data_IF_527393480482
#
_entry.id   IF_527393480482
#
_cell.length_a   1.000
_cell.length_b   1.000
_cell.length_c   1.000
_cell.angle_alpha   90.00
_cell.angle_beta   90.00
_cell.angle_gamma   90.00
#
_symmetry.space_group_name_H-M   'P 1'
#
loop_
_entity.id
_entity.type
_entity.pdbx_description
1 polymer ?
#
# COMPACT_ATOMS: atom_id res chain seq x y z
N UNK A 1 13.36 11.26 7.87
CA UNK A 1 14.25 9.98 7.56
C UNK A 1 13.17 8.77 7.14
N UNK A 2 12.95 7.99 6.00
CA UNK A 2 11.87 6.53 6.49
C UNK A 2 12.08 5.75 8.00
N UNK A 3 10.89 5.34 8.14
CA UNK A 3 11.00 4.86 9.51
C UNK A 3 10.55 3.22 9.24
N UNK A 4 11.41 2.67 10.40
CA UNK A 4 11.67 1.00 9.76
C UNK A 4 11.44 0.49 11.20
N UNK A 5 10.86 -0.52 11.13
CA UNK A 5 10.19 -1.14 12.49
C UNK A 5 11.30 -2.72 12.31
N UNK A 6 12.25 -2.73 13.67
CA UNK A 6 12.68 -3.62 14.23
C UNK A 6 11.75 -4.70 15.00
N UNK A 7 11.37 -6.31 14.03
CA UNK A 7 10.73 -6.80 15.49
C UNK A 7 11.98 -8.27 15.44
N UNK A 8 12.67 -8.41 16.75
CA UNK A 8 13.82 -9.95 16.89
C UNK A 8 13.51 -9.54 18.31
N UNK A 9 13.47 -10.87 18.93
CA UNK A 9 13.67 -11.20 20.33
C UNK A 9 15.17 -11.16 21.26
N UNK A 10 15.94 -11.22 20.15
CA UNK A 10 17.67 -11.19 20.59
C UNK A 10 17.51 -9.54 20.46
N UNK A 11 17.91 -8.46 21.69
CA UNK A 11 18.40 -7.16 22.20
C UNK A 11 19.92 -7.38 21.29
N UNK A 12 20.45 -8.36 21.13
CA UNK A 12 21.99 -7.55 20.57
C UNK A 12 21.76 -7.85 18.88
N UNK A 13 21.12 -8.63 18.31
CA UNK A 13 20.80 -8.60 16.79
C UNK A 13 19.73 -7.30 16.49
N UNK A 14 18.62 -6.40 17.15
CA UNK A 14 18.42 -5.08 17.65
C UNK A 14 19.31 -4.25 17.66
N UNK A 15 20.35 -4.36 18.72
CA UNK A 15 20.97 -3.22 18.51
C UNK A 15 22.37 -3.15 17.08
N UNK A 16 22.36 -4.68 17.16
CA UNK A 16 23.38 -4.61 15.87
C UNK A 16 22.53 -3.83 14.62
N UNK A 17 21.39 -4.18 13.92
CA UNK A 17 21.09 -3.68 13.54
C UNK A 17 20.25 -2.13 13.46
N UNK A 18 19.85 -1.68 14.66
CA UNK A 18 20.10 -0.28 14.79
C UNK A 18 21.25 0.46 14.53
N UNK A 19 22.09 0.07 15.00
CA UNK A 19 23.38 0.74 14.81
C UNK A 19 24.01 0.56 13.20
N UNK A 20 23.63 -0.38 12.25
CA UNK A 20 23.79 -0.30 11.03
C UNK A 20 22.59 0.27 10.24
N UNK A 21 21.73 0.58 10.51
CA UNK A 21 20.89 0.91 9.87
C UNK A 21 20.66 2.77 10.14
N UNK A 22 20.35 2.80 11.45
CA UNK A 22 20.46 4.39 12.00
C UNK A 22 20.91 5.28 11.76
N UNK A 23 21.87 5.26 10.28
CA UNK A 23 22.33 6.53 9.78
C UNK A 23 21.39 6.84 9.03
N UNK A 24 20.70 6.11 8.26
CA UNK A 24 20.04 6.12 6.82
C UNK A 24 17.82 5.64 7.77
N UNK A 25 17.70 5.78 8.34
CA UNK A 25 16.62 5.05 8.71
C UNK A 25 16.11 5.64 10.68
N UNK A 26 14.85 6.06 11.05
CA UNK A 26 14.61 6.52 11.93
C UNK A 26 14.24 5.06 12.57
N UNK A 27 14.95 4.19 13.76
CA UNK A 27 14.45 3.30 13.62
C UNK A 27 13.83 2.82 15.45
N UNK A 28 12.97 1.91 15.14
CA UNK A 28 11.69 1.88 16.67
C UNK A 28 11.85 0.02 16.45
N UNK A 29 12.26 -0.28 17.32
CA UNK A 29 12.30 -1.79 17.44
C UNK A 29 11.60 -2.45 18.71
N UNK A 30 11.56 -3.92 18.61
CA UNK A 30 10.77 -4.56 19.63
C UNK A 30 11.34 -5.55 19.53
N UNK A 31 11.05 -6.15 20.83
CA UNK A 31 11.40 -7.76 21.28
C UNK A 31 10.02 -8.47 21.64
N UNK A 32 9.00 -7.91 21.39
CA UNK A 32 7.84 -8.73 21.95
C UNK A 32 7.26 -8.34 20.48
N UNK A 33 6.72 -9.70 20.39
CA UNK A 33 5.68 -10.35 19.20
C UNK A 33 4.47 -9.17 18.92
N UNK A 34 3.34 -9.52 20.23
CA UNK A 34 2.76 -8.71 20.51
C UNK A 34 2.62 -7.06 20.26
N UNK A 35 3.65 -6.84 20.49
CA UNK A 35 3.73 -5.19 20.61
C UNK A 35 4.09 -4.81 18.83
N UNK A 36 4.51 -5.53 18.06
CA UNK A 36 5.02 -5.89 16.38
C UNK A 36 3.85 -4.93 15.52
N UNK A 37 2.94 -5.89 16.01
CA UNK A 37 1.25 -5.43 15.25
C UNK A 37 0.91 -3.89 15.65
N UNK A 38 0.85 -3.46 16.89
CA UNK A 38 0.56 -2.03 17.67
C UNK A 38 1.29 -1.31 17.12
N UNK A 39 2.91 -1.18 16.98
CA UNK A 39 3.97 -0.35 16.54
C UNK A 39 3.57 0.04 15.24
N UNK A 40 3.24 -1.06 14.30
CA UNK A 40 3.04 -0.98 12.73
C UNK A 40 2.43 0.23 12.72
N UNK A 41 0.86 -0.41 13.55
CA UNK A 41 -0.43 0.79 13.23
C UNK A 41 -0.02 2.13 13.89
N UNK A 42 0.27 2.29 14.87
CA UNK A 42 0.95 3.71 15.22
C UNK A 42 1.62 4.58 15.16
N UNK A 43 3.00 3.81 14.52
CA UNK A 43 4.48 4.46 13.81
C UNK A 43 3.96 4.59 12.31
N UNK A 44 3.54 3.75 11.83
CA UNK A 44 3.31 3.61 10.42
C UNK A 44 4.76 3.49 9.38
N UNK A 45 5.69 2.08 10.08
CA UNK A 45 6.76 2.46 9.61
C UNK A 45 6.82 2.17 7.36
N UNK A 46 8.29 2.86 7.40
CA UNK A 46 7.87 2.69 5.63
C UNK A 46 8.68 1.02 5.17
N UNK A 47 8.96 0.25 6.70
CA UNK A 47 9.56 -1.24 6.28
C UNK A 47 9.33 -1.89 7.58
N UNK A 48 9.47 -3.18 7.58
CA UNK A 48 9.21 -4.04 8.64
C UNK A 48 10.42 -4.64 8.26
N UNK A 49 11.27 -5.34 9.46
CA UNK A 49 12.39 -6.21 9.50
C UNK A 49 11.92 -7.20 10.66
N UNK A 50 11.01 -8.34 10.52
CA UNK A 50 11.21 -9.43 11.46
C UNK A 50 11.39 -10.75 10.85
N UNK A 51 11.88 -11.12 12.19
CA UNK A 51 12.33 -12.11 12.75
C UNK A 51 11.27 -13.54 12.77
N UNK A 52 11.79 -14.65 12.24
CA UNK A 52 10.52 -15.98 12.55
C UNK A 52 10.61 -16.40 13.67
N UNK A 53 12.11 -16.69 14.05
CA UNK A 53 12.08 -17.58 15.59
C UNK A 53 12.04 -16.78 16.54
N UNK A 54 11.08 -16.10 17.28
CA UNK A 54 10.80 -16.11 18.36
C UNK A 54 9.89 -16.58 19.54
N UNK A 55 10.26 -16.95 20.90
CA UNK A 55 9.89 -17.40 21.60
C UNK A 55 8.00 -17.09 21.86
N UNK A 56 7.83 -17.73 21.74
CA UNK A 56 5.84 -18.18 22.05
C UNK A 56 5.35 -17.61 21.24
N UNK A 57 5.83 -17.06 20.05
CA UNK A 57 4.75 -16.58 18.82
C UNK A 57 5.77 -17.14 17.26
N UNK A 58 5.29 -17.01 16.12
CA UNK A 58 5.78 -17.38 14.91
C UNK A 58 5.89 -16.10 14.32
N UNK A 59 6.91 -15.78 13.64
CA UNK A 59 7.13 -14.72 12.60
C UNK A 59 6.19 -14.52 11.91
N UNK A 60 5.73 -15.68 11.35
CA UNK A 60 4.58 -16.15 10.14
C UNK A 60 3.39 -15.82 10.85
N UNK A 61 2.43 -15.85 11.72
CA UNK A 61 1.92 -14.81 12.49
C UNK A 61 1.56 -13.81 12.37
N UNK A 62 2.63 -13.34 12.60
CA UNK A 62 2.65 -11.55 12.52
C UNK A 62 3.01 -10.94 10.98
N UNK A 63 3.24 -11.54 10.23
CA UNK A 63 3.68 -11.36 8.88
C UNK A 63 2.20 -11.44 7.81
N UNK A 64 1.47 -13.02 8.55
CA UNK A 64 0.33 -13.29 8.22
C UNK A 64 -1.06 -11.78 8.70
N UNK A 65 -0.47 -11.52 9.63
CA UNK A 65 -1.68 -10.34 10.26
C UNK A 65 -1.26 -9.13 9.97
N UNK A 66 -0.22 -8.66 9.78
CA UNK A 66 0.42 -7.28 9.28
C UNK A 66 -0.03 -7.62 7.94
N UNK A 67 0.14 -8.65 6.62
CA UNK A 67 -0.27 -8.68 5.75
C UNK A 67 -1.74 -8.93 5.14
N UNK A 68 -2.96 -9.01 6.68
CA UNK A 68 -4.75 -9.08 6.20
C UNK A 68 -5.00 -7.89 6.74
N UNK A 69 -4.54 -7.02 7.57
CA UNK A 69 -4.55 -5.88 8.10
C UNK A 69 -4.66 -4.49 6.86
N UNK A 70 -5.87 -3.94 6.34
CA UNK A 70 -6.02 -2.45 5.66
C UNK A 70 -5.02 -1.91 5.86
N UNK A 71 -4.06 -1.33 7.20
CA UNK A 71 -3.54 -0.59 6.82
C UNK A 71 -1.47 -1.04 7.58
N UNK A 72 -1.78 -1.63 7.18
CA UNK A 72 -0.13 -2.46 7.12
C UNK A 72 -0.19 -3.33 6.42
N UNK A 73 -0.88 -3.73 5.14
CA UNK A 73 -0.66 -4.84 4.00
C UNK A 73 -0.01 -4.63 3.01
N UNK A 74 0.10 -2.77 3.25
CA UNK A 74 1.13 -2.37 2.00
C UNK A 74 1.96 -1.99 2.37
N UNK A 75 3.01 -1.94 3.93
CA UNK A 75 4.06 -2.10 4.54
C UNK A 75 5.32 -3.13 4.16
N UNK A 76 6.38 -2.98 3.29
CA UNK A 76 7.07 -4.50 2.79
C UNK A 76 7.49 -4.90 4.30
N UNK A 77 7.59 -6.24 4.41
CA UNK A 77 7.82 -6.88 5.38
C UNK A 77 9.08 -7.62 4.77
N UNK A 78 10.48 -7.87 5.42
CA UNK A 78 11.63 -8.38 4.84
C UNK A 78 11.86 -9.14 6.50
N UNK A 79 12.16 -10.51 6.48
CA UNK A 79 12.60 -11.67 6.73
C UNK A 79 13.92 -11.46 7.25
N UNK A 80 13.89 -11.58 8.41
CA UNK A 80 15.63 -11.61 9.04
C UNK A 80 15.77 -12.78 9.87
N UNK A 81 16.10 -13.89 9.34
CA UNK A 81 16.04 -14.90 10.17
C UNK A 81 17.54 -16.01 10.10
N UNK A 82 17.49 -16.51 11.54
CA UNK A 82 18.63 -17.79 11.04
C UNK A 82 18.65 -18.89 10.12
N UNK A 83 17.26 -19.42 10.02
CA UNK A 83 16.93 -20.28 9.17
C UNK A 83 16.94 -20.40 7.70
N UNK A 84 18.29 -21.29 6.87
CA UNK A 84 18.11 -21.38 5.69
C UNK A 84 17.30 -22.02 4.78
N UNK A 85 16.24 -23.02 5.44
CA UNK A 85 15.46 -23.46 4.46
C UNK A 85 14.92 -22.79 3.40
N UNK A 86 15.00 -23.39 2.18
CA UNK A 86 14.32 -22.61 1.13
C UNK A 86 12.42 -22.66 1.02
N UNK A 87 11.60 -23.59 1.99
CA UNK A 87 10.61 -24.14 2.35
C UNK A 87 10.28 -22.52 3.19
N UNK A 88 11.05 -22.36 3.93
CA UNK A 88 10.80 -21.02 4.53
C UNK A 88 10.45 -19.58 4.22
N UNK A 89 11.45 -19.46 2.70
CA UNK A 89 11.21 -18.30 2.45
C UNK A 89 10.53 -18.49 1.26
N UNK A 90 9.83 -19.75 0.65
CA UNK A 90 8.64 -19.57 -0.29
C UNK A 90 7.75 -19.21 0.39
N UNK A 91 7.05 -19.92 1.29
CA UNK A 91 6.31 -19.73 2.56
C UNK A 91 5.91 -18.47 3.23
N UNK A 92 7.55 -17.62 3.06
CA UNK A 92 7.65 -16.18 3.62
C UNK A 92 6.57 -15.31 2.01
N UNK A 93 7.46 -15.59 1.44
CA UNK A 93 7.69 -14.87 -0.44
C UNK A 93 5.24 -15.09 -0.28
N UNK A 94 4.99 -16.73 -0.18
CA UNK A 94 3.29 -16.74 -0.17
C UNK A 94 2.49 -15.50 0.39
N UNK A 95 3.43 -15.20 2.16
CA UNK A 95 2.30 -14.44 3.08
C UNK A 95 2.97 -12.93 2.82
N UNK A 96 3.69 -12.76 1.50
CA UNK A 96 3.61 -11.45 1.28
C UNK A 96 5.42 -10.99 1.04
N UNK A 97 5.89 -11.36 2.06
CA UNK A 97 7.44 -11.07 1.93
C UNK A 97 7.66 -10.33 0.71
N UNK A 98 8.51 -9.43 1.05
CA UNK A 98 9.49 -8.61 0.09
C UNK A 98 10.71 -9.05 0.14
N UNK A 99 11.41 -9.98 0.88
CA UNK A 99 12.75 -9.93 1.29
C UNK A 99 12.92 -11.13 2.11
N UNK A 100 14.01 -11.93 2.01
CA UNK A 100 14.16 -12.57 3.00
C UNK A 100 16.19 -12.67 2.69
N UNK A 101 16.27 -12.53 4.25
CA UNK A 101 17.84 -12.27 4.51
C UNK A 101 18.26 -13.16 6.06
N UNK A 102 19.17 -14.39 5.53
CA UNK A 102 19.60 -14.64 6.31
C UNK A 102 20.54 -14.19 7.28
N UNK A 103 20.86 -14.60 8.87
CA UNK A 103 21.83 -14.34 9.82
C UNK A 103 22.81 -15.21 9.67
N UNK A 104 23.91 -14.45 9.84
CA UNK A 104 24.37 -13.15 9.50
C UNK A 104 23.79 -12.37 8.52
N UNK A 105 23.42 -11.02 8.38
CA UNK A 105 22.81 -10.39 7.94
C UNK A 105 24.18 -10.03 6.42
N UNK A 106 23.68 -9.96 5.76
CA UNK A 106 24.34 -9.19 4.46
C UNK A 106 23.98 -7.34 4.31
N UNK A 107 24.76 -6.76 4.91
CA UNK A 107 24.01 -5.35 5.44
C UNK A 107 23.70 -4.30 3.77
N UNK A 108 24.75 -4.52 3.28
CA UNK A 108 24.78 -3.75 1.64
C UNK A 108 23.41 -4.19 0.87
N UNK A 109 23.27 -5.82 0.65
CA UNK A 109 22.54 -6.35 -0.04
C UNK A 109 20.65 -5.95 0.51
N UNK A 110 20.77 -5.86 1.79
CA UNK A 110 19.62 -5.57 2.99
C UNK A 110 19.24 -4.10 2.61
N UNK A 111 20.24 -2.81 2.66
CA UNK A 111 19.59 -1.65 2.77
C UNK A 111 19.53 -1.40 1.12
N UNK A 112 20.12 -2.01 0.24
CA UNK A 112 20.07 -2.32 -1.29
C UNK A 112 18.45 -2.13 -1.63
N UNK A 113 17.91 -3.17 -0.77
CA UNK A 113 16.61 -3.90 -0.96
C UNK A 113 15.70 -2.78 -0.61
N UNK A 114 16.08 -2.33 1.04
CA UNK A 114 15.01 -1.67 1.35
C UNK A 114 14.85 -0.32 1.17
N UNK A 115 15.96 0.44 0.19
CA UNK A 115 16.14 1.60 -0.50
C UNK A 115 15.26 1.47 -1.35
N UNK A 116 15.37 0.65 -2.78
CA UNK A 116 14.53 0.46 -3.75
C UNK A 116 13.34 0.40 -3.31
N UNK A 117 12.87 -0.65 -2.15
CA UNK A 117 11.37 -0.23 -2.16
C UNK A 117 10.82 0.64 -1.34
N UNK A 118 11.51 1.12 -0.07
CA UNK A 118 10.97 2.58 0.57
C UNK A 118 10.82 4.09 -0.43
N UNK A 119 11.69 3.63 -1.70
CA UNK A 119 11.94 4.84 -2.60
C UNK A 119 10.85 4.65 -3.66
N UNK A 120 10.59 3.23 -4.13
CA UNK A 120 9.27 3.13 -4.99
C UNK A 120 8.10 3.56 -4.53
N UNK A 121 8.17 3.47 -3.21
CA UNK A 121 6.94 3.32 -2.34
C UNK A 121 6.72 5.17 -1.54
N UNK A 122 7.37 5.21 -1.69
CA UNK A 122 7.51 7.20 -1.49
C UNK A 122 7.04 7.80 -2.77
N UNK A 123 7.39 7.14 -4.04
CA UNK A 123 6.03 7.60 -5.35
C UNK A 123 5.28 7.66 -5.15
N UNK A 124 4.58 6.16 -4.98
CA UNK A 124 3.38 5.65 -4.73
C UNK A 124 2.69 5.89 -2.88
N UNK A 125 3.40 6.45 -2.42
CA UNK A 125 2.77 6.65 -0.98
C UNK A 125 2.19 8.15 -1.43
N UNK A 126 2.88 9.03 -2.31
CA UNK A 126 1.95 10.09 -2.87
C UNK A 126 0.73 9.98 -3.39
N UNK A 127 0.26 8.58 -3.11
CA UNK A 127 -0.76 7.56 -3.26
C UNK A 127 -1.61 7.12 -2.03
N UNK A 128 -2.50 8.08 -1.65
CA UNK A 128 -3.51 8.05 -0.46
C UNK A 128 -4.02 6.33 0.14
N UNK A 129 -3.80 6.11 1.22
CA UNK A 129 -4.66 4.99 2.04
C UNK A 129 -5.96 5.02 1.03
N UNK A 130 -6.11 3.86 0.42
CA UNK A 130 -7.52 3.49 -0.20
C UNK A 130 -8.40 2.15 0.59
N UNK A 131 -9.22 2.98 0.85
CA UNK A 131 -10.36 1.48 0.80
C UNK A 131 -11.56 0.81 0.55
N UNK A 132 -11.35 0.09 0.53
CA UNK A 132 -12.18 -0.99 -0.58
C UNK A 132 -14.23 -0.66 -0.19
N UNK A 133 -14.45 0.17 -0.55
CA UNK A 133 -15.78 1.02 -0.74
C UNK A 133 -16.39 1.25 -1.75
N UNK A 134 -17.70 0.86 -2.00
CA UNK A 134 -18.57 0.96 -3.13
C UNK A 134 -19.16 2.22 -2.74
N UNK A 135 -19.48 3.31 -4.09
CA UNK A 135 -19.85 4.53 -3.74
C UNK A 135 -20.44 4.61 -5.09
N UNK A 136 -21.72 4.54 -5.72
CA UNK A 136 -22.05 4.84 -6.79
C UNK A 136 -21.93 6.41 -7.23
N UNK A 137 -21.54 6.67 -8.20
CA UNK A 137 -20.84 7.48 -8.99
C UNK A 137 -21.08 7.83 -10.48
N UNK A 138 -21.72 9.40 -11.14
CA UNK A 138 -21.72 9.44 -11.86
C UNK A 138 -20.66 10.23 -12.98
N UNK A 139 -19.56 9.91 -14.07
CA UNK A 139 -18.83 10.29 -14.15
C UNK A 139 -19.10 10.87 -15.19
N UNK A 140 -19.00 12.45 -15.94
CA UNK A 140 -19.36 13.16 -16.91
C UNK A 140 -18.16 13.39 -17.78
N UNK A 141 -18.02 12.96 -18.98
CA UNK A 141 -16.85 13.45 -20.11
C UNK A 141 -17.25 13.45 -21.66
N UNK A 142 -16.22 13.85 -22.14
CA UNK A 142 -16.05 14.68 -23.61
C UNK A 142 -15.55 13.33 -24.39
N UNK A 143 -15.67 13.29 -25.19
CA UNK A 143 -15.42 12.44 -26.23
C UNK A 143 -14.30 12.74 -27.50
N UNK A 144 -13.90 12.24 -28.30
CA UNK A 144 -12.98 12.89 -29.26
C UNK A 144 -13.47 13.74 -30.46
N UNK A 145 -15.34 12.74 -30.33
CA UNK A 145 -15.85 14.12 -31.54
C UNK A 145 -16.41 15.64 -30.59
N UNK A 146 -16.08 15.77 -29.15
CA UNK A 146 -16.83 16.84 -28.51
C UNK A 146 -18.39 16.55 -28.00
N UNK A 147 -18.64 15.29 -27.97
CA UNK A 147 -20.10 14.95 -27.48
C UNK A 147 -19.59 14.95 -26.05
N UNK A 148 -20.39 15.30 -25.06
CA UNK A 148 -20.62 14.78 -23.93
C UNK A 148 -21.39 13.52 -23.49
N UNK A 149 -20.62 12.93 -22.32
CA UNK A 149 -21.66 11.35 -22.13
C UNK A 149 -21.64 11.00 -20.71
N UNK A 150 -22.04 10.76 -20.05
CA UNK A 150 -22.54 10.38 -19.01
C UNK A 150 -22.43 8.81 -18.78
N UNK A 151 -21.45 8.50 -17.51
CA UNK A 151 -21.33 7.05 -17.25
C UNK A 151 -21.98 7.00 -15.82
N UNK A 152 -22.60 5.48 -15.35
CA UNK A 152 -22.99 5.53 -14.13
C UNK A 152 -21.80 4.68 -13.60
N UNK A 153 -20.58 4.24 -12.37
CA UNK A 153 -20.51 3.71 -11.77
C UNK A 153 -20.39 3.31 -10.32
N UNK A 154 -20.06 2.43 -10.44
CA UNK A 154 -19.44 2.10 -8.75
C UNK A 154 -17.88 1.61 -8.60
N UNK A 155 -17.51 2.34 -7.48
CA UNK A 155 -16.34 2.41 -7.02
C UNK A 155 -15.53 1.03 -6.71
N UNK A 156 -14.41 0.51 -6.60
CA UNK A 156 -14.07 -0.56 -6.16
C UNK A 156 -13.20 -0.23 -4.65
N UNK A 157 -12.30 1.15 -5.48
CA UNK A 157 -11.97 1.58 -3.42
C UNK A 157 -11.68 3.10 -3.72
N UNK A 158 -11.61 3.46 -2.56
CA UNK A 158 -11.53 5.13 -2.74
C UNK A 158 -10.40 5.56 -1.70
N UNK A 159 -9.87 6.51 -2.23
CA UNK A 159 -8.93 7.07 -0.93
C UNK A 159 -9.36 8.63 -1.34
N UNK A 160 -8.50 9.69 -0.40
CA UNK A 160 -9.02 10.69 0.10
C UNK A 160 -9.08 11.76 -1.36
N UNK A 161 -8.55 11.31 -2.14
CA UNK A 161 -8.32 12.13 -3.56
C UNK A 161 -7.93 11.79 -4.63
N UNK A 162 -8.39 9.90 -4.73
CA UNK A 162 -8.31 8.97 -6.23
C UNK A 162 -9.46 7.92 -5.63
N UNK A 163 -10.02 7.60 -6.73
CA UNK A 163 -10.60 5.93 -6.86
C UNK A 163 -10.66 5.23 -8.06
N UNK A 164 -10.92 4.20 -7.93
CA UNK A 164 -10.76 2.99 -9.01
C UNK A 164 -12.21 2.55 -8.80
N UNK A 165 -12.88 2.30 -10.64
CA UNK A 165 -13.92 2.31 -10.95
C UNK A 165 -14.09 1.47 -12.00
N UNK A 166 -15.19 0.52 -12.15
CA UNK A 166 -15.43 -0.02 -13.21
C UNK A 166 -15.75 1.11 -14.33
N UNK A 167 -15.53 1.02 -15.62
CA UNK A 167 -15.67 1.97 -16.12
C UNK A 167 -15.41 1.70 -17.95
N UNK A 168 -16.81 1.40 -18.40
CA UNK A 168 -17.15 0.73 -19.51
C UNK A 168 -17.06 1.96 -20.74
N UNK A 169 -16.14 2.88 -21.48
CA UNK A 169 -16.55 3.83 -21.79
C UNK A 169 -15.32 4.62 -22.71
N UNK A 170 -15.14 5.29 -23.89
CA UNK A 170 -14.10 5.96 -24.68
C UNK A 170 -13.67 7.29 -23.69
N UNK A 171 -12.71 6.64 -22.51
CA UNK A 171 -11.70 7.23 -21.80
C UNK A 171 -10.66 7.26 -22.35
N UNK A 172 -9.89 8.30 -22.04
CA UNK A 172 -8.32 8.09 -22.38
C UNK A 172 -7.42 8.05 -21.23
N UNK A 173 -6.24 7.95 -20.91
CA UNK A 173 -5.36 8.60 -19.83
C UNK A 173 -5.30 10.05 -20.30
N UNK A 174 -5.39 10.73 -18.93
CA UNK A 174 -4.99 12.47 -19.19
C UNK A 174 -6.68 12.80 -19.23
N UNK A 175 -7.55 12.24 -19.40
CA UNK A 175 -8.69 13.02 -19.62
C UNK A 175 -9.51 13.43 -18.54
N UNK A 176 -9.60 14.69 -18.22
CA UNK A 176 -10.48 15.21 -17.36
C UNK A 176 -11.90 15.10 -17.33
N UNK A 177 -12.77 14.62 -16.42
CA UNK A 177 -14.17 14.38 -16.37
C UNK A 177 -14.65 15.14 -15.02
N UNK A 178 -16.12 15.32 -14.62
CA UNK A 178 -16.82 15.88 -13.46
C UNK A 178 -17.29 14.29 -12.49
N UNK A 179 -17.47 14.32 -11.57
CA UNK A 179 -17.48 13.40 -11.11
C UNK A 179 -18.18 13.71 -9.87
N UNK A 180 -20.27 13.17 -10.00
CA UNK A 180 -20.77 13.46 -8.73
C UNK A 180 -20.98 11.85 -8.53
N UNK A 181 -21.34 12.11 -6.77
CA UNK A 181 -22.06 11.48 -5.99
C UNK A 181 -23.29 11.23 -6.23
N UNK A 182 -23.83 9.61 -6.32
CA UNK A 182 -25.47 9.25 -6.57
C UNK A 182 -26.46 8.64 -4.86
N UNK A 183 -26.48 9.62 -3.85
CA UNK A 183 -26.54 9.49 -2.96
C UNK A 183 -28.46 9.37 -2.69
N UNK A 184 -28.47 11.09 -2.43
CA UNK A 184 -30.00 11.05 -1.78
C UNK A 184 -30.42 12.14 -3.33
N UNK A 185 -29.56 12.02 -4.29
CA UNK A 185 -29.29 12.93 -5.21
C UNK A 185 -28.21 13.10 -5.65
N UNK A 186 -27.99 13.94 -7.07
CA UNK A 186 -27.09 13.91 -7.84
C UNK A 186 -26.11 15.04 -7.38
N UNK A 187 -25.12 14.99 -6.37
CA UNK A 187 -24.42 15.60 -6.05
C UNK A 187 -22.87 15.73 -6.69
N UNK A 188 -22.22 17.11 -7.40
CA UNK A 188 -20.99 16.79 -7.99
C UNK A 188 -19.95 17.34 -7.00
N UNK A 189 -18.74 16.66 -6.67
CA UNK A 189 -17.83 16.47 -5.93
C UNK A 189 -16.72 16.97 -6.55
N UNK A 190 -16.17 17.06 -7.67
CA UNK A 190 -15.52 17.70 -8.15
C UNK A 190 -14.72 17.42 -9.99
N UNK A 191 -13.73 17.53 -10.15
CA UNK A 191 -12.93 17.41 -11.39
C UNK A 191 -11.88 16.40 -11.16
N UNK A 192 -11.57 14.95 -12.39
CA UNK A 192 -10.49 14.00 -11.96
C UNK A 192 -10.70 13.63 -13.10
N UNK A 193 -8.76 13.67 -12.95
CA UNK A 193 -8.17 13.00 -14.35
C UNK A 193 -7.98 11.55 -14.27
N UNK A 194 -8.45 10.83 -15.49
CA UNK A 194 -7.63 9.74 -15.76
C UNK A 194 -6.36 9.33 -15.92
N UNK A 195 -5.75 8.43 -15.14
CA UNK A 195 -4.29 8.50 -14.58
C UNK A 195 -4.03 7.00 -15.00
N UNK A 196 -4.81 6.46 -14.99
CA UNK A 196 -4.91 4.40 -15.67
C UNK A 196 -5.60 4.18 -16.25
N UNK A 197 -6.09 3.00 -16.57
CA UNK A 197 -6.79 2.48 -17.60
C UNK A 197 -6.24 0.87 -17.32
N UNK A 198 -7.35 -0.40 -17.05
CA UNK A 198 -6.37 -1.51 -17.12
C UNK A 198 -7.82 -2.26 -17.82
N UNK A 199 -7.31 -3.42 -18.77
CA UNK A 199 -8.66 -4.41 -19.27
C UNK A 199 -9.11 -3.12 -20.47
N UNK A 200 -8.95 -2.51 -20.94
CA UNK A 200 -8.83 -1.54 -22.17
C UNK A 200 -10.08 -2.41 -23.15
N UNK A 201 -11.12 -1.90 -23.38
CA UNK A 201 -11.96 -2.17 -24.27
C UNK A 201 -12.82 -3.73 -23.81
N UNK A 202 -12.26 -4.04 -22.79
CA UNK A 202 -13.42 -5.60 -22.34
C UNK A 202 -14.26 -5.08 -21.33
N UNK A 203 -15.37 -6.06 -20.87
CA UNK A 203 -16.24 -5.88 -19.69
C UNK A 203 -15.77 -5.59 -18.58
N UNK A 204 -14.20 -6.03 -18.79
CA UNK A 204 -14.28 -5.28 -17.22
C UNK A 204 -12.91 -4.47 -17.06
N UNK A 205 -13.11 -3.29 -17.64
CA UNK A 205 -12.29 -2.41 -18.39
C UNK A 205 -12.64 -1.49 -17.12
N UNK A 206 -11.58 -0.99 -15.99
CA UNK A 206 -11.30 0.10 -15.09
C UNK A 206 -11.11 1.18 -15.37
N UNK A 207 -11.11 2.17 -14.99
CA UNK A 207 -10.32 2.97 -14.64
C UNK A 207 -9.97 4.08 -13.35
N UNK A 208 -8.77 4.22 -13.11
CA UNK A 208 -7.98 4.94 -11.71
C UNK A 208 -8.24 6.56 -11.98
N UNK A 209 -9.00 6.84 -10.98
CA UNK A 209 -8.90 8.60 -11.22
C UNK A 209 -8.33 8.96 -9.95
N UNK A 210 -8.00 10.60 -10.26
CA UNK A 210 -7.39 11.50 -9.24
C UNK A 210 -8.09 12.64 -9.60
N UNK A 211 -8.61 12.82 -8.31
CA UNK A 211 -8.90 14.43 -8.10
C UNK A 211 -8.37 15.57 -8.31
N UNK A 212 -8.71 16.67 -9.20
CA UNK A 212 -7.38 17.48 -9.80
C UNK A 212 -7.61 18.36 -8.55
N UNK A 213 -8.29 19.19 -7.13
CA UNK A 213 -8.82 19.69 -5.93
C UNK A 213 -9.26 18.64 -5.14
N UNK A 214 -9.11 18.67 -3.93
CA UNK A 214 -9.48 18.12 -2.68
C UNK A 214 -11.01 18.04 -2.95
N UNK A 215 -11.63 16.69 -3.09
CA UNK A 215 -13.18 16.80 -3.45
C UNK A 215 -13.76 17.14 -2.33
N UNK A 216 -15.32 18.08 -2.32
CA UNK A 216 -16.04 18.84 -1.35
C UNK A 216 -16.54 17.30 -0.81
N UNK A 217 -16.98 16.94 0.20
CA UNK A 217 -17.62 16.52 0.88
C UNK A 217 -17.80 14.88 0.55
N UNK A 218 -16.05 14.37 -0.09
CA UNK A 218 -15.93 13.04 -0.41
C UNK A 218 -15.98 11.89 1.02
N UNK A 219 -16.30 10.74 0.59
CA UNK A 219 -16.73 9.38 1.57
C UNK A 219 -14.95 9.79 2.50
N UNK A 220 -13.78 10.23 2.60
CA UNK A 220 -12.65 10.30 3.38
C UNK A 220 -12.31 11.75 3.45
N UNK A 221 -12.61 12.46 4.68
CA UNK A 221 -12.25 13.50 5.36
C UNK A 221 -10.73 13.22 5.69
#
# INVERSE_FOLDING_TARGET
MPKLLIVDDDESVRKLLRFRLGHAYEVIDTGSPEDAVALAMQRKPDAILLDLMMPGYSGFEICQTLGSMSFTQLIPIFIVSGESSSRYKDFCAALGAKGYFQKPVDFDALESRLRTLIEGRQSERRCEARIKLRVVLKVKSINENGESFDLFTTTENVGAHSFLAGCIGPFKEGSVVEVSVMNAGEQMIGKARVVRMEWIGTPGQRCAFRFLTKPLDWVLQ
#
